data_IF_799121217115
#
_entry.id   IF_799121217115
#
_cell.length_a   1.000
_cell.length_b   1.000
_cell.length_c   1.000
_cell.angle_alpha   90.00
_cell.angle_beta   90.00
_cell.angle_gamma   90.00
#
_symmetry.space_group_name_H-M   'P 1'
#
loop_
_entity.id
_entity.type
_entity.pdbx_description
1 polymer ?
#
# COMPACT_ATOMS: atom_id res chain seq x y z
N UNK A 1 -3.91 -77.09 -83.88
CA UNK A 1 -3.99 -77.31 -84.97
C UNK A 1 -2.62 -76.62 -85.48
N UNK A 2 -1.90 -76.30 -86.12
CA UNK A 2 -0.99 -75.15 -86.01
C UNK A 2 -0.28 -74.40 -85.56
N UNK A 3 0.92 -74.71 -85.43
CA UNK A 3 2.64 -74.35 -85.70
C UNK A 3 2.46 -72.29 -85.78
N UNK A 4 3.69 -71.94 -85.45
CA UNK A 4 5.15 -72.33 -85.08
C UNK A 4 5.79 -70.78 -84.91
N UNK A 5 6.90 -70.82 -83.97
CA UNK A 5 7.98 -70.02 -83.63
C UNK A 5 7.71 -68.69 -83.94
N UNK A 6 8.70 -67.51 -83.07
CA UNK A 6 10.46 -68.07 -82.76
C UNK A 6 10.30 -67.08 -81.47
N UNK A 7 11.83 -67.60 -81.13
CA UNK A 7 12.86 -66.59 -79.97
C UNK A 7 14.45 -65.96 -80.77
N UNK A 8 14.90 -65.26 -79.95
CA UNK A 8 15.11 -64.82 -78.90
C UNK A 8 15.71 -63.20 -78.64
N UNK A 9 15.56 -62.59 -77.44
CA UNK A 9 17.07 -62.12 -76.94
C UNK A 9 16.89 -61.57 -75.57
N UNK A 10 18.45 -61.35 -75.02
CA UNK A 10 18.64 -60.98 -73.58
C UNK A 10 18.50 -59.81 -73.02
N UNK A 11 17.68 -60.27 -71.16
CA UNK A 11 18.39 -59.02 -70.50
C UNK A 11 17.91 -58.93 -69.09
N UNK A 12 18.91 -59.64 -68.38
CA UNK A 12 18.28 -59.63 -66.97
C UNK A 12 19.27 -58.26 -66.80
N UNK A 13 19.03 -58.06 -65.66
CA UNK A 13 18.58 -57.47 -64.26
C UNK A 13 17.20 -56.95 -63.50
N UNK A 14 17.01 -56.99 -62.46
CA UNK A 14 17.86 -57.27 -60.59
C UNK A 14 16.45 -57.42 -59.68
N UNK A 15 16.67 -57.89 -58.72
CA UNK A 15 16.28 -58.13 -57.08
C UNK A 15 16.49 -56.70 -56.58
N UNK A 16 15.32 -56.07 -56.46
CA UNK A 16 15.23 -54.74 -55.37
C UNK A 16 14.38 -54.31 -54.61
N UNK A 17 14.45 -55.03 -53.26
CA UNK A 17 14.08 -53.91 -52.05
C UNK A 17 12.50 -53.51 -51.72
N UNK A 18 11.88 -54.67 -51.32
CA UNK A 18 10.47 -54.04 -50.72
C UNK A 18 10.09 -53.31 -49.05
N UNK A 19 11.49 -52.85 -48.84
CA UNK A 19 11.83 -52.36 -47.30
C UNK A 19 11.89 -51.38 -47.12
N UNK A 20 11.86 -49.98 -48.20
CA UNK A 20 11.85 -48.48 -48.05
C UNK A 20 10.71 -47.88 -47.64
N UNK A 21 9.05 -48.43 -47.87
CA UNK A 21 7.78 -47.57 -47.52
C UNK A 21 7.94 -47.41 -46.16
N UNK A 22 8.38 -48.50 -45.20
CA UNK A 22 7.23 -48.42 -43.93
C UNK A 22 8.74 -47.81 -43.04
N UNK A 23 9.75 -47.45 -43.71
CA UNK A 23 11.35 -46.97 -42.86
C UNK A 23 10.63 -45.47 -43.26
N UNK A 24 10.61 -45.10 -44.18
CA UNK A 24 9.88 -43.78 -45.03
C UNK A 24 8.88 -43.10 -44.06
N UNK A 25 7.72 -43.71 -43.44
CA UNK A 25 6.64 -43.35 -43.06
C UNK A 25 7.34 -43.31 -41.38
N UNK A 26 7.63 -44.02 -40.81
CA UNK A 26 7.79 -44.05 -39.47
C UNK A 26 9.15 -42.93 -39.21
N UNK A 27 9.98 -42.37 -40.10
CA UNK A 27 10.64 -41.24 -40.25
C UNK A 27 10.31 -40.03 -40.31
N UNK A 28 8.93 -39.48 -41.34
CA UNK A 28 8.33 -39.03 -41.56
C UNK A 28 7.64 -38.66 -39.81
N UNK A 29 6.71 -40.01 -39.35
CA UNK A 29 6.00 -39.44 -38.34
C UNK A 29 6.98 -39.00 -36.83
N UNK A 30 8.26 -39.53 -37.17
CA UNK A 30 9.42 -39.07 -36.13
C UNK A 30 9.54 -37.44 -35.99
N UNK A 31 9.88 -37.20 -37.35
CA UNK A 31 9.77 -35.95 -37.35
C UNK A 31 8.86 -34.92 -37.40
N UNK A 32 7.66 -35.56 -37.15
CA UNK A 32 6.21 -34.59 -36.70
C UNK A 32 6.30 -34.68 -35.31
N UNK A 33 6.70 -35.41 -34.54
CA UNK A 33 6.96 -36.10 -32.87
C UNK A 33 7.84 -34.82 -32.59
N UNK A 34 8.91 -34.85 -32.71
CA UNK A 34 10.22 -33.99 -33.05
C UNK A 34 9.39 -32.33 -33.28
N UNK A 35 9.02 -32.13 -34.41
CA UNK A 35 8.24 -30.48 -34.72
C UNK A 35 7.68 -30.33 -33.65
N UNK A 36 6.46 -31.40 -32.91
CA UNK A 36 5.45 -31.02 -32.27
C UNK A 36 5.95 -30.74 -30.56
N UNK A 37 7.07 -31.12 -30.37
CA UNK A 37 7.65 -31.23 -29.00
C UNK A 37 8.34 -30.07 -29.16
N UNK A 38 9.37 -29.98 -29.89
CA UNK A 38 10.07 -28.20 -30.55
C UNK A 38 8.77 -27.15 -29.94
N UNK A 39 7.93 -27.18 -30.91
CA UNK A 39 6.76 -26.09 -31.05
C UNK A 39 5.83 -25.93 -29.59
N UNK A 40 5.96 -27.60 -28.72
CA UNK A 40 5.25 -27.51 -27.58
C UNK A 40 6.28 -26.59 -26.23
N UNK A 41 7.74 -26.97 -26.60
CA UNK A 41 8.48 -26.34 -25.78
C UNK A 41 9.13 -25.03 -26.42
N UNK A 42 8.97 -24.71 -26.89
CA UNK A 42 8.90 -22.60 -27.58
C UNK A 42 7.87 -22.03 -27.08
N UNK A 43 6.42 -22.66 -27.36
CA UNK A 43 5.36 -21.82 -26.50
C UNK A 43 5.05 -21.98 -24.83
N UNK A 44 5.94 -23.09 -24.52
CA UNK A 44 5.99 -23.34 -22.63
C UNK A 44 7.03 -22.28 -22.72
N UNK A 45 8.14 -22.37 -22.96
CA UNK A 45 9.32 -21.05 -23.10
C UNK A 45 9.14 -19.99 -23.12
N UNK A 46 7.90 -19.29 -23.89
CA UNK A 46 7.38 -18.25 -24.25
C UNK A 46 6.46 -17.51 -23.17
N UNK A 47 5.81 -19.10 -22.60
CA UNK A 47 4.63 -18.64 -21.76
C UNK A 47 5.80 -18.48 -20.33
N UNK A 48 6.48 -19.23 -20.20
CA UNK A 48 7.04 -19.12 -18.78
C UNK A 48 8.32 -17.64 -18.99
N UNK A 49 8.85 -17.17 -20.22
CA UNK A 49 9.38 -15.90 -20.11
C UNK A 49 8.03 -14.73 -19.72
N UNK A 50 7.18 -14.58 -20.28
CA UNK A 50 6.48 -13.72 -19.85
C UNK A 50 5.63 -13.67 -18.60
N UNK A 51 5.75 -14.96 -17.79
CA UNK A 51 5.35 -15.43 -16.73
C UNK A 51 6.42 -14.14 -15.51
N UNK A 52 8.06 -14.53 -16.18
CA UNK A 52 8.93 -14.26 -15.15
C UNK A 52 8.86 -12.65 -15.17
N UNK A 53 8.93 -12.18 -16.14
CA UNK A 53 8.46 -10.67 -15.70
C UNK A 53 7.24 -10.05 -15.61
N UNK A 54 6.37 -10.68 -14.72
CA UNK A 54 5.33 -10.49 -13.88
C UNK A 54 6.12 -11.08 -12.10
N UNK A 55 5.36 -9.90 -11.37
CA UNK A 55 6.10 -10.10 -10.20
C UNK A 55 5.19 -10.77 -9.70
N UNK A 56 4.74 -12.11 -10.43
CA UNK A 56 3.64 -13.02 -9.69
C UNK A 56 3.49 -14.23 -9.86
N UNK A 57 2.63 -14.86 -8.51
CA UNK A 57 2.80 -16.45 -9.05
C UNK A 57 1.57 -17.14 -9.19
N UNK A 58 1.77 -18.03 -10.60
CA UNK A 58 0.70 -18.65 -11.04
C UNK A 58 0.99 -20.33 -9.91
N UNK A 59 -1.08 -20.30 -9.81
CA UNK A 59 -0.83 -21.41 -8.81
C UNK A 59 -2.10 -21.95 -9.50
N UNK A 60 -1.84 -23.78 -9.40
CA UNK A 60 -3.49 -24.63 -9.42
C UNK A 60 -3.86 -25.63 -8.64
N UNK A 61 -4.98 -25.54 -7.85
CA UNK A 61 -5.19 -26.78 -6.57
C UNK A 61 -6.47 -27.61 -7.28
N UNK A 62 -6.24 -28.95 -6.88
CA UNK A 62 -7.25 -29.69 -7.09
C UNK A 62 -8.50 -29.15 -5.68
N UNK A 63 -9.70 -28.75 -5.61
CA UNK A 63 -10.47 -28.59 -4.57
C UNK A 63 -10.47 -28.89 -3.44
N UNK A 64 -10.93 -30.51 -4.15
CA UNK A 64 -11.58 -31.32 -2.90
C UNK A 64 -10.18 -31.72 -2.22
N UNK A 65 -8.92 -32.00 -2.45
CA UNK A 65 -7.91 -32.35 -1.65
C UNK A 65 -6.96 -31.73 -1.37
N UNK A 66 -7.11 -29.83 -1.69
CA UNK A 66 -6.29 -29.01 -1.58
C UNK A 66 -5.44 -29.36 -2.35
N UNK A 67 -4.86 -30.41 -3.20
CA UNK A 67 -3.53 -30.57 -3.75
C UNK A 67 -3.08 -29.18 -4.48
N UNK A 68 -1.74 -29.14 -4.53
CA UNK A 68 -1.20 -28.17 -5.39
C UNK A 68 -0.81 -28.84 -6.50
N UNK A 69 -1.61 -28.83 -7.70
CA UNK A 69 -1.17 -29.38 -9.51
C UNK A 69 -0.04 -28.50 -9.79
N UNK A 70 -0.04 -27.56 -9.85
CA UNK A 70 0.80 -26.35 -10.40
C UNK A 70 1.39 -25.32 -9.34
N UNK A 71 2.52 -24.92 -9.36
CA UNK A 71 3.30 -23.48 -8.97
C UNK A 71 4.49 -22.84 -9.90
N UNK A 72 4.14 -21.93 -9.93
CA UNK A 72 5.55 -21.19 -10.67
C UNK A 72 6.53 -20.57 -10.43
N UNK A 73 7.62 -21.05 -10.29
CA UNK A 73 9.02 -20.56 -10.14
C UNK A 73 9.00 -19.52 -8.97
N UNK A 74 8.66 -18.19 -9.43
CA UNK A 74 8.45 -17.01 -8.84
C UNK A 74 7.65 -17.62 -7.66
N UNK A 75 6.98 -18.28 -6.85
CA UNK A 75 6.49 -18.66 -5.74
C UNK A 75 8.07 -18.70 -4.47
N UNK A 76 9.00 -19.13 -5.33
CA UNK A 76 10.41 -19.51 -4.16
C UNK A 76 10.66 -18.04 -4.02
N UNK A 77 10.78 -17.04 -4.92
CA UNK A 77 11.24 -15.58 -4.71
C UNK A 77 10.54 -14.98 -3.95
N UNK A 78 8.48 -14.74 -4.17
CA UNK A 78 7.81 -14.46 -3.52
C UNK A 78 7.73 -14.87 -1.82
N UNK A 79 7.64 -16.12 -2.08
CA UNK A 79 7.15 -16.92 -0.77
C UNK A 79 8.75 -16.83 0.48
N UNK A 80 9.49 -16.89 -0.08
CA UNK A 80 10.76 -17.75 0.11
C UNK A 80 10.97 -19.09 0.52
N UNK A 81 10.20 -19.58 -0.35
CA UNK A 81 9.96 -21.29 0.20
C UNK A 81 9.85 -22.27 -0.93
N UNK A 82 10.18 -23.57 -0.63
CA UNK A 82 10.42 -24.18 -1.88
C UNK A 82 9.04 -24.69 -2.52
N UNK A 83 9.19 -24.72 -3.21
CA UNK A 83 8.05 -24.70 -4.49
C UNK A 83 7.65 -26.67 -4.41
N UNK A 84 9.01 -27.41 -4.21
CA UNK A 84 8.72 -28.55 -4.50
C UNK A 84 7.83 -29.37 -2.76
N UNK A 85 8.36 -28.25 -1.68
CA UNK A 85 8.15 -28.62 -0.31
C UNK A 85 6.11 -28.48 -0.94
N UNK A 86 6.12 -27.29 -1.43
CA UNK A 86 4.29 -26.56 -1.70
C UNK A 86 4.01 -28.12 -2.43
N UNK A 87 4.61 -28.41 -3.31
CA UNK A 87 3.60 -29.49 -4.23
C UNK A 87 3.63 -31.00 -3.68
N UNK A 88 4.68 -31.01 -2.54
CA UNK A 88 4.76 -32.39 -1.77
C UNK A 88 3.72 -32.20 -0.54
N UNK A 89 3.28 -30.75 0.14
CA UNK A 89 2.81 -30.80 1.36
C UNK A 89 2.02 -29.60 0.80
N UNK A 90 0.81 -30.24 1.58
CA UNK A 90 -0.89 -29.66 1.35
C UNK A 90 -1.39 -28.57 2.16
N UNK A 91 -0.49 -28.19 2.67
CA UNK A 91 -1.02 -26.88 3.82
C UNK A 91 0.33 -26.00 3.82
N UNK A 92 1.44 -25.79 2.50
CA UNK A 92 2.21 -24.55 2.99
C UNK A 92 2.13 -23.77 2.08
N UNK A 93 0.94 -22.98 1.94
CA UNK A 93 0.02 -21.95 1.24
C UNK A 93 -0.07 -21.63 2.37
N UNK A 94 -1.40 -22.38 3.26
CA UNK A 94 -1.65 -21.19 4.44
C UNK A 94 -1.23 -21.02 5.59
N UNK A 95 0.03 -21.91 5.77
CA UNK A 95 1.09 -22.07 6.61
C UNK A 95 1.80 -20.63 6.56
N UNK A 96 1.87 -20.03 5.40
CA UNK A 96 2.92 -18.62 5.03
C UNK A 96 1.06 -17.31 5.42
N UNK A 97 0.31 -17.80 5.37
CA UNK A 97 -0.59 -16.50 5.49
C UNK A 97 -0.86 -16.36 6.93
N UNK A 98 -0.64 -14.73 7.09
CA UNK A 98 -0.64 -13.64 8.50
C UNK A 98 -1.38 -14.34 9.39
N UNK A 99 -1.21 -14.70 10.40
CA UNK A 99 -2.68 -15.31 11.39
C UNK A 99 -3.73 -14.24 11.25
N UNK A 100 -3.77 -13.34 11.08
CA UNK A 100 -5.45 -12.19 11.22
C UNK A 100 -5.52 -12.26 9.94
N UNK A 101 -4.83 -12.98 8.51
CA UNK A 101 -5.77 -13.40 7.60
C UNK A 101 -6.25 -14.56 7.06
N UNK A 102 -5.63 -15.43 8.10
CA UNK A 102 -5.78 -17.06 7.54
C UNK A 102 -7.00 -17.17 7.37
N UNK A 103 -8.60 -16.75 8.42
CA UNK A 103 -9.92 -16.72 8.26
C UNK A 103 -10.59 -16.24 6.66
N UNK A 104 -9.99 -14.88 6.72
CA UNK A 104 -10.05 -14.22 5.60
C UNK A 104 -9.99 -14.74 4.00
N UNK A 105 -8.52 -15.08 4.11
CA UNK A 105 -7.69 -15.65 2.91
C UNK A 105 -8.64 -16.81 2.23
N UNK A 106 -8.87 -18.14 3.63
CA UNK A 106 -9.71 -18.65 3.86
C UNK A 106 -11.24 -18.86 2.82
N UNK A 107 -12.05 -17.92 3.47
CA UNK A 107 -12.74 -18.10 3.41
C UNK A 107 -13.47 -17.44 1.50
N UNK A 108 -12.46 -16.24 1.25
CA UNK A 108 -12.34 -15.66 0.02
C UNK A 108 -12.06 -16.63 -1.01
N UNK A 109 -11.35 -17.58 -1.06
CA UNK A 109 -11.05 -18.48 -1.95
C UNK A 109 -12.36 -19.46 -2.04
N UNK A 110 -12.71 -19.62 -1.17
CA UNK A 110 -14.58 -20.72 -1.13
C UNK A 110 -15.38 -20.14 -1.80
N UNK A 111 -15.45 -18.42 -1.54
CA UNK A 111 -16.58 -17.76 -2.65
C UNK A 111 -16.06 -18.09 -4.01
N UNK A 112 -15.20 -18.41 -4.89
CA UNK A 112 -14.69 -18.92 -6.13
C UNK A 112 -15.74 -19.92 -6.48
N UNK A 113 -16.00 -21.01 -5.79
CA UNK A 113 -17.11 -22.20 -5.92
C UNK A 113 -18.79 -21.44 -6.50
N UNK A 114 -19.16 -20.40 -5.57
CA UNK A 114 -20.65 -19.73 -5.68
C UNK A 114 -20.72 -18.74 -6.97
N UNK A 115 -19.59 -17.86 -7.19
CA UNK A 115 -19.15 -16.91 -8.05
C UNK A 115 -18.42 -17.08 -9.36
N UNK A 116 -17.76 -18.08 -9.51
CA UNK A 116 -16.96 -18.82 -10.51
C UNK A 116 -15.65 -18.06 -10.74
N UNK A 117 -15.32 -16.80 -9.92
CA UNK A 117 -13.92 -16.28 -10.04
C UNK A 117 -14.22 -15.36 -8.78
N UNK A 118 -13.22 -14.68 -8.26
CA UNK A 118 -12.41 -13.79 -7.38
C UNK A 118 -11.59 -12.96 -7.41
N UNK A 119 -11.28 -12.01 -8.07
CA UNK A 119 -10.49 -11.13 -8.18
C UNK A 119 -10.35 -9.96 -6.94
N UNK A 120 -10.76 -9.87 -6.12
CA UNK A 120 -10.64 -8.83 -5.02
C UNK A 120 -10.63 -9.67 -4.17
N UNK A 121 -8.92 -9.85 -3.81
CA UNK A 121 -8.15 -11.13 -2.59
C UNK A 121 -6.94 -10.17 -2.28
N UNK A 122 -6.99 -9.86 -1.11
CA UNK A 122 -5.80 -9.18 -0.59
C UNK A 122 -4.97 -9.81 1.11
N UNK A 123 -4.35 -10.42 1.33
CA UNK A 123 -3.71 -10.87 2.25
C UNK A 123 -2.09 -10.68 2.58
N UNK A 124 -1.96 -10.68 4.24
CA UNK A 124 -0.70 -10.99 3.93
C UNK A 124 0.06 -12.64 4.21
N UNK A 125 1.50 -12.47 3.64
CA UNK A 125 2.09 -13.44 3.85
C UNK A 125 2.85 -13.53 4.68
N UNK A 126 3.67 -14.46 5.38
CA UNK A 126 5.02 -14.34 6.17
C UNK A 126 6.19 -15.13 5.40
N UNK A 127 7.03 -14.95 4.84
CA UNK A 127 8.06 -15.11 4.32
C UNK A 127 8.70 -16.28 4.74
N UNK A 128 9.67 -17.07 4.40
CA UNK A 128 10.58 -17.88 5.28
C UNK A 128 11.94 -17.25 5.74
N UNK A 129 12.06 -16.18 5.91
CA UNK A 129 12.92 -15.13 6.69
C UNK A 129 12.19 -14.55 7.27
N UNK A 130 11.10 -14.40 7.41
CA UNK A 130 10.01 -13.94 8.83
C UNK A 130 9.59 -11.89 7.81
N UNK A 131 10.02 -11.81 6.78
CA UNK A 131 9.32 -10.34 6.32
C UNK A 131 7.88 -10.48 6.06
N UNK A 132 6.77 -9.58 6.20
CA UNK A 132 5.94 -9.52 5.80
C UNK A 132 5.64 -8.95 4.04
N UNK A 133 4.85 -9.79 3.66
CA UNK A 133 4.21 -9.22 1.96
C UNK A 133 2.83 -9.17 1.99
N UNK A 134 2.24 -8.23 0.76
CA UNK A 134 1.06 -8.14 0.91
C UNK A 134 0.83 -9.03 -0.73
N UNK A 135 0.31 -9.64 -0.77
CA UNK A 135 -0.33 -10.57 -2.35
C UNK A 135 -1.48 -10.20 -2.38
N UNK A 136 -1.84 -9.91 -4.07
CA UNK A 136 -3.23 -9.52 -4.62
C UNK A 136 -3.25 -10.73 -5.15
N UNK A 137 -3.96 -11.61 -4.90
CA UNK A 137 -4.53 -12.95 -5.11
C UNK A 137 -5.66 -12.91 -6.29
N UNK A 138 -6.11 -13.47 -7.16
CA UNK A 138 -7.11 -13.78 -8.09
C UNK A 138 -7.13 -14.76 -8.46
N UNK A 139 -8.28 -15.37 -8.32
CA UNK A 139 -8.45 -17.03 -9.15
C UNK A 139 -9.69 -17.25 -9.39
N UNK A 140 -9.88 -18.22 -9.94
CA UNK A 140 -11.43 -18.65 -10.96
C UNK A 140 -11.38 -20.27 -11.41
N UNK A 141 -11.99 -20.70 -11.37
CA UNK A 141 -12.89 -21.97 -11.27
C UNK A 141 -12.59 -22.63 -12.90
N UNK A 142 -12.02 -23.64 -13.06
CA UNK A 142 -11.99 -24.29 -14.22
C UNK A 142 -13.88 -24.74 -14.74
N UNK A 143 -14.23 -23.80 -15.23
CA UNK A 143 -15.54 -23.53 -15.75
C UNK A 143 -15.83 -25.10 -16.64
N UNK A 144 -15.17 -25.66 -17.15
CA UNK A 144 -15.27 -27.07 -18.02
C UNK A 144 -15.06 -28.45 -16.40
N UNK A 145 -16.09 -27.89 -16.14
CA UNK A 145 -16.44 -29.46 -14.86
C UNK A 145 -17.19 -30.80 -16.17
N UNK A 146 -16.22 -31.85 -16.53
CA UNK A 146 -17.06 -32.33 -17.01
C UNK A 146 -17.26 -33.59 -16.09
N UNK A 147 -18.13 -34.69 -16.27
CA UNK A 147 -18.41 -35.60 -15.21
C UNK A 147 -17.54 -36.13 -15.18
N UNK A 148 -17.10 -36.06 -13.69
CA UNK A 148 -15.93 -37.46 -13.49
C UNK A 148 -14.62 -36.74 -13.07
N UNK A 149 -14.05 -35.64 -13.42
CA UNK A 149 -13.09 -34.62 -13.28
C UNK A 149 -12.98 -33.83 -12.18
N UNK A 150 -12.05 -33.49 -11.72
CA UNK A 150 -11.85 -32.57 -10.43
C UNK A 150 -12.03 -31.24 -10.65
N UNK A 151 -12.27 -30.58 -9.63
CA UNK A 151 -12.76 -29.08 -9.72
C UNK A 151 -11.07 -28.96 -9.27
N UNK A 152 -10.59 -27.84 -10.57
CA UNK A 152 -9.77 -27.08 -10.65
C UNK A 152 -9.68 -25.83 -10.42
N UNK A 153 -9.32 -25.06 -9.00
CA UNK A 153 -9.09 -23.57 -8.72
C UNK A 153 -8.06 -22.98 -9.39
N UNK A 154 -7.85 -22.23 -10.02
CA UNK A 154 -6.51 -21.62 -10.91
C UNK A 154 -6.19 -20.01 -10.55
N UNK A 155 -5.15 -19.90 -10.03
CA UNK A 155 -4.80 -18.07 -9.62
C UNK A 155 -3.66 -17.78 -9.93
N UNK A 156 -3.41 -16.44 -9.73
CA UNK A 156 -2.13 -15.92 -10.14
C UNK A 156 -2.64 -14.75 -8.90
N UNK A 157 -1.69 -14.82 -7.71
CA UNK A 157 -1.13 -14.20 -6.56
C UNK A 157 0.12 -12.47 -6.92
N UNK A 158 -0.18 -11.98 -7.21
CA UNK A 158 1.16 -10.87 -7.13
C UNK A 158 1.40 -10.05 -5.67
N UNK A 159 2.80 -9.99 -5.59
CA UNK A 159 3.51 -9.30 -4.56
C UNK A 159 2.77 -7.50 -5.29
N UNK A 160 2.41 -7.12 -3.94
CA UNK A 160 1.70 -5.94 -4.33
C UNK A 160 2.30 -5.14 -3.00
N UNK A 161 3.50 -5.89 -2.14
CA UNK A 161 4.44 -4.51 -1.27
C UNK A 161 4.49 -3.70 -1.14
N UNK A 162 5.38 -3.66 -2.45
CA UNK A 162 5.94 -1.86 -2.94
C UNK A 162 4.84 -1.03 -3.18
N UNK A 163 3.53 -1.58 -4.22
CA UNK A 163 2.41 -0.80 -3.91
C UNK A 163 2.00 -0.18 -2.88
N UNK A 164 1.79 -1.61 -1.26
CA UNK A 164 1.28 -0.94 -1.10
C UNK A 164 1.89 0.38 0.09
N UNK A 165 3.39 0.05 0.35
CA UNK A 165 4.37 0.88 0.87
C UNK A 165 4.29 2.35 0.02
N UNK A 166 4.01 2.23 -0.90
CA UNK A 166 3.76 3.64 -2.22
C UNK A 166 2.40 4.23 -1.66
N UNK A 167 1.19 3.62 -1.62
CA UNK A 167 0.23 3.75 -1.29
C UNK A 167 0.00 4.67 0.54
N UNK A 168 0.78 4.19 0.94
CA UNK A 168 0.94 4.75 2.72
C UNK A 168 1.55 5.95 2.69
N UNK A 169 2.76 5.87 1.89
CA UNK A 169 3.45 7.15 1.77
C UNK A 169 2.86 8.29 1.08
N UNK A 170 2.24 7.52 -0.03
CA UNK A 170 1.81 8.92 -0.44
C UNK A 170 0.53 9.61 0.50
N UNK A 171 -0.29 8.70 1.20
CA UNK A 171 -1.35 9.13 2.16
C UNK A 171 -0.79 9.71 3.39
N UNK A 172 0.77 9.24 3.70
CA UNK A 172 1.65 10.12 4.90
C UNK A 172 1.79 11.38 4.40
N UNK A 173 2.28 11.92 3.01
CA UNK A 173 2.67 13.13 2.56
C UNK A 173 1.52 13.86 2.21
N UNK A 174 0.46 13.14 2.02
CA UNK A 174 -0.81 13.99 1.47
C UNK A 174 -1.43 14.52 2.82
N UNK A 175 -1.19 13.67 3.89
CA UNK A 175 -2.30 14.10 5.44
C UNK A 175 -0.24 14.92 6.23
N UNK A 176 0.28 14.88 6.43
CA UNK A 176 1.63 14.87 7.75
C UNK A 176 2.82 16.06 6.96
N UNK A 177 2.78 16.90 7.54
CA UNK A 177 3.95 17.70 7.45
C UNK A 177 5.52 16.55 7.69
N UNK A 178 5.72 16.87 6.98
CA UNK A 178 8.04 15.99 6.46
C UNK A 178 8.78 16.34 7.64
N UNK A 179 8.46 17.41 8.37
CA UNK A 179 9.64 17.52 9.75
C UNK A 179 8.70 17.69 10.64
N UNK A 180 7.37 18.23 11.12
CA UNK A 180 7.26 17.94 12.37
C UNK A 180 6.13 16.49 12.57
N UNK A 181 5.68 15.91 11.49
CA UNK A 181 4.78 14.76 11.84
C UNK A 181 3.27 15.10 12.12
N UNK A 182 3.24 16.30 12.15
CA UNK A 182 2.07 16.86 12.41
C UNK A 182 0.88 16.59 11.41
N UNK A 183 -0.47 17.49 11.07
CA UNK A 183 -1.26 17.35 9.92
C UNK A 183 -0.61 18.67 9.37
N UNK A 184 -0.59 18.53 8.14
CA UNK A 184 0.28 19.73 6.80
C UNK A 184 -1.13 20.36 6.75
N UNK A 185 -0.94 21.42 6.25
CA UNK A 185 -1.68 22.68 6.09
C UNK A 185 -3.23 22.44 5.38
N UNK A 186 -2.69 21.78 4.42
CA UNK A 186 -4.24 20.96 3.78
C UNK A 186 -4.97 20.07 4.23
N UNK A 187 -4.48 19.13 5.04
CA UNK A 187 -5.62 18.21 5.41
C UNK A 187 -5.75 18.61 6.73
N UNK A 188 -4.98 19.90 7.48
CA UNK A 188 -5.54 20.21 8.48
C UNK A 188 -6.96 21.02 8.25
N UNK A 189 -6.93 22.02 7.18
CA UNK A 189 -8.11 22.88 7.24
C UNK A 189 -9.29 21.65 6.44
N UNK A 190 -9.06 20.59 5.39
CA UNK A 190 -10.00 19.78 5.39
C UNK A 190 -11.01 19.23 6.63
N UNK A 191 -9.77 18.81 7.46
CA UNK A 191 -10.10 18.42 8.75
C UNK A 191 -11.35 19.01 9.41
N UNK A 192 -10.72 20.54 9.95
CA UNK A 192 -11.18 21.71 10.48
C UNK A 192 -12.32 21.93 9.80
N UNK A 193 -12.65 22.02 9.02
CA UNK A 193 -13.69 22.23 7.63
C UNK A 193 -15.25 21.24 8.43
N UNK A 194 -15.12 20.19 8.27
CA UNK A 194 -15.54 19.05 8.71
C UNK A 194 -16.27 19.39 9.77
N UNK A 195 -15.19 19.84 10.74
CA UNK A 195 -15.34 19.70 12.36
C UNK A 195 -16.19 20.74 13.09
N UNK A 196 -15.89 22.22 11.99
CA UNK A 196 -16.49 23.15 11.81
C UNK A 196 -18.45 23.09 11.41
N UNK A 197 -18.23 22.40 10.32
CA UNK A 197 -19.73 22.18 10.10
C UNK A 197 -20.35 21.04 11.12
N UNK A 198 -19.88 20.14 11.42
CA UNK A 198 -20.72 19.62 12.60
C UNK A 198 -21.28 19.93 13.88
N UNK A 199 -20.29 20.93 14.35
CA UNK A 199 -19.90 21.82 15.36
C UNK A 199 -21.75 22.68 15.37
N UNK A 200 -21.79 23.42 14.07
CA UNK A 200 -22.91 24.16 13.61
C UNK A 200 -24.15 23.81 13.20
N UNK A 201 -23.70 22.30 12.91
CA UNK A 201 -24.87 21.30 12.61
C UNK A 201 -26.00 20.95 13.84
N UNK A 202 -24.82 20.23 15.21
CA UNK A 202 -25.43 19.65 16.16
C UNK A 202 -25.28 21.06 17.49
N UNK A 203 -24.52 22.11 17.31
CA UNK A 203 -25.04 23.27 18.13
C UNK A 203 -23.75 23.02 19.18
N UNK A 204 -22.97 22.57 18.73
CA UNK A 204 -21.64 22.03 19.67
C UNK A 204 -20.95 23.36 19.78
N UNK A 205 -20.14 23.59 20.84
CA UNK A 205 -19.04 24.51 21.16
C UNK A 205 -17.81 23.88 20.34
N UNK A 206 -16.89 24.63 19.80
CA UNK A 206 -15.87 24.70 19.41
C UNK A 206 -14.60 25.63 18.94
N UNK A 207 -13.60 25.75 19.48
CA UNK A 207 -12.42 26.13 19.28
C UNK A 207 -11.29 25.91 18.05
N UNK A 208 -11.16 27.34 17.79
CA UNK A 208 -9.86 27.62 16.81
C UNK A 208 -8.60 28.25 17.68
N UNK A 209 -7.25 27.66 17.75
CA UNK A 209 -6.56 28.40 18.49
C UNK A 209 -5.27 28.44 17.14
N UNK A 210 -4.80 29.34 16.56
CA UNK A 210 -3.52 29.86 15.96
C UNK A 210 -2.20 30.57 16.77
N UNK A 211 -0.90 29.22 16.28
CA UNK A 211 0.11 29.68 17.53
C UNK A 211 1.17 30.17 16.29
N UNK A 212 2.31 30.85 16.54
CA UNK A 212 2.65 31.52 15.87
C UNK A 212 4.55 31.80 17.28
N UNK A 213 5.72 31.19 16.44
CA UNK A 213 6.84 31.26 16.87
C UNK A 213 7.60 32.42 17.18
N UNK A 214 7.66 32.31 18.50
CA UNK A 214 8.14 34.21 18.71
C UNK A 214 9.79 34.50 17.90
N UNK A 215 9.85 35.22 17.16
CA UNK A 215 11.22 34.98 16.60
C UNK A 215 12.16 34.14 15.84
N UNK A 216 11.06 33.89 14.94
CA UNK A 216 11.48 32.33 14.64
C UNK A 216 12.65 32.63 13.67
N UNK A 217 12.52 33.83 12.68
CA UNK A 217 13.41 34.27 12.03
C UNK A 217 15.00 34.87 12.98
N UNK A 218 15.10 34.78 13.73
CA UNK A 218 15.98 35.54 14.32
C UNK A 218 16.46 33.76 15.05
N UNK A 219 15.73 33.19 15.59
CA UNK A 219 16.42 31.66 15.43
C UNK A 219 17.37 30.88 14.29
N UNK A 220 16.82 31.12 13.60
CA UNK A 220 17.40 30.95 12.27
C UNK A 220 18.85 31.49 11.66
N UNK A 221 18.55 33.02 12.10
CA UNK A 221 20.00 33.96 11.64
C UNK A 221 20.84 33.59 12.17
N UNK A 222 20.62 32.86 13.87
CA UNK A 222 21.61 33.14 14.90
C UNK A 222 22.01 31.49 15.18
N UNK A 223 21.06 30.98 14.60
CA UNK A 223 21.73 29.19 15.58
C UNK A 223 21.64 28.41 14.03
N UNK A 224 21.24 28.95 12.91
CA UNK A 224 21.00 28.06 11.36
C UNK A 224 19.73 27.25 12.04
N UNK A 225 19.20 26.72 10.44
CA UNK A 225 18.26 26.47 10.00
C UNK A 225 17.73 24.93 10.81
N UNK A 226 18.58 23.99 11.09
CA UNK A 226 19.06 23.05 11.87
C UNK A 226 18.50 23.02 12.71
N UNK A 227 18.70 24.19 13.62
CA UNK A 227 18.38 24.40 14.95
C UNK A 227 16.78 25.00 15.13
N UNK A 228 16.20 25.76 14.14
CA UNK A 228 15.23 25.67 13.56
C UNK A 228 14.17 24.98 13.74
N UNK A 229 14.70 23.63 12.70
CA UNK A 229 14.12 22.42 12.67
C UNK A 229 13.84 21.40 14.00
N UNK A 230 14.25 21.92 14.79
CA UNK A 230 14.59 21.00 16.37
C UNK A 230 13.00 22.00 17.12
N UNK A 231 13.27 23.34 16.67
CA UNK A 231 12.64 23.73 18.04
C UNK A 231 11.03 23.86 16.88
N UNK A 232 10.95 23.78 15.72
CA UNK A 232 9.81 23.45 15.32
C UNK A 232 8.94 21.85 15.58
N UNK A 233 10.24 20.81 15.64
CA UNK A 233 10.00 19.63 16.15
C UNK A 233 9.38 19.20 17.73
N UNK A 234 9.88 19.83 18.36
CA UNK A 234 9.56 20.19 19.90
C UNK A 234 8.55 20.45 19.74
N UNK A 235 8.04 22.22 19.13
CA UNK A 235 6.77 22.63 19.70
C UNK A 235 5.66 21.77 19.05
N UNK A 236 6.19 20.85 17.73
CA UNK A 236 4.98 20.04 17.41
C UNK A 236 4.87 18.71 18.71
N UNK A 237 6.07 18.31 19.23
CA UNK A 237 5.59 17.09 20.10
C UNK A 237 5.13 18.07 21.04
N UNK A 238 5.09 19.08 21.95
CA UNK A 238 4.55 19.82 23.45
C UNK A 238 3.07 20.08 22.24
N UNK A 239 2.73 20.17 21.50
CA UNK A 239 1.27 20.34 20.66
C UNK A 239 0.51 19.04 21.10
N UNK A 240 1.14 17.91 20.51
CA UNK A 240 0.76 16.63 20.70
C UNK A 240 0.52 15.99 22.12
N UNK A 241 1.43 16.48 23.21
CA UNK A 241 1.27 16.03 23.88
C UNK A 241 0.36 16.95 25.33
N UNK A 242 0.03 18.32 24.63
CA UNK A 242 -1.42 18.64 25.44
C UNK A 242 -2.65 18.65 24.69
N UNK A 243 -2.75 18.32 23.44
CA UNK A 243 -4.18 18.04 22.87
C UNK A 243 -4.88 17.00 23.18
N UNK A 244 -5.67 16.74 23.33
CA UNK A 244 -6.52 15.40 23.68
C UNK A 244 -6.83 14.42 22.44
N UNK A 245 -7.21 13.07 22.32
CA UNK A 245 -7.65 12.14 21.20
C UNK A 245 -8.65 12.95 20.78
N UNK A 246 -8.68 13.28 19.53
CA UNK A 246 -10.10 13.76 18.58
C UNK A 246 -10.01 15.64 18.82
N UNK A 247 -8.96 16.36 19.39
CA UNK A 247 -8.28 17.77 18.83
C UNK A 247 -7.38 17.71 17.44
N UNK A 248 -7.06 18.78 16.65
CA UNK A 248 -6.81 18.68 15.39
C UNK A 248 -5.38 19.28 15.77
N UNK A 249 -4.47 18.91 15.34
CA UNK A 249 -3.07 19.58 15.38
C UNK A 249 -2.19 19.54 13.72
N UNK A 250 -1.84 20.92 13.32
CA UNK A 250 -1.12 20.94 12.64
C UNK A 250 -0.20 22.00 11.99
N UNK A 251 0.93 21.67 11.64
CA UNK A 251 1.49 22.92 10.79
C UNK A 251 0.95 23.62 9.52
N UNK A 252 0.61 24.61 9.47
CA UNK A 252 -0.22 25.07 8.73
C UNK A 252 0.59 26.03 7.70
N UNK A 253 2.06 26.77 8.26
CA UNK A 253 2.89 27.76 7.82
C UNK A 253 4.59 27.40 7.68
N UNK A 254 4.82 28.41 8.05
CA UNK A 254 6.46 28.03 7.85
C UNK A 254 6.97 28.27 9.54
N UNK A 255 6.13 28.97 10.39
CA UNK A 255 6.79 28.73 11.40
C UNK A 255 5.18 28.60 12.83
N UNK A 256 4.38 28.43 11.87
CA UNK A 256 2.99 28.50 12.67
C UNK A 256 2.31 27.31 12.56
N UNK A 257 1.59 27.30 13.83
CA UNK A 257 0.56 25.64 14.18
C UNK A 257 -0.97 26.42 14.20
N UNK A 258 -1.97 25.50 14.06
CA UNK A 258 -3.11 25.48 14.24
C UNK A 258 -3.68 24.26 15.00
N UNK A 259 -4.62 24.54 15.56
CA UNK A 259 -5.85 23.82 16.73
C UNK A 259 -6.81 23.59 16.27
N UNK A 260 -7.48 22.96 16.31
CA UNK A 260 -9.15 22.85 16.55
C UNK A 260 -9.42 21.80 17.92
N UNK A 261 -10.60 22.13 18.23
CA UNK A 261 -11.05 22.00 19.68
C UNK A 261 -12.21 21.84 19.78
N UNK A 262 -12.59 20.44 18.93
CA UNK A 262 -14.30 19.64 19.03
C UNK A 262 -14.67 19.84 20.47
N UNK A 263 -15.92 20.36 20.54
CA UNK A 263 -16.85 20.13 21.74
C UNK A 263 -16.23 20.97 23.05
N UNK A 264 -15.28 21.98 22.86
CA UNK A 264 -14.24 22.65 23.48
C UNK A 264 -15.36 23.92 24.10
N UNK A 265 -16.06 24.13 25.29
CA UNK A 265 -16.13 25.35 25.94
C UNK A 265 -15.07 26.52 25.75
N UNK A 266 -15.25 27.75 25.41
CA UNK A 266 -14.47 28.91 25.43
C UNK A 266 -13.61 28.92 26.60
N UNK A 267 -13.46 28.74 27.79
CA UNK A 267 -13.20 28.80 29.16
C UNK A 267 -12.06 27.35 29.02
N UNK A 268 -12.48 26.29 28.92
CA UNK A 268 -11.41 25.50 28.44
C UNK A 268 -10.60 25.52 27.57
N UNK A 269 -10.89 25.77 26.26
CA UNK A 269 -10.23 25.94 25.30
C UNK A 269 -9.07 26.95 25.25
N UNK A 270 -9.35 28.02 26.33
CA UNK A 270 -7.97 28.93 26.95
C UNK A 270 -7.05 28.57 27.87
N UNK A 271 -7.75 27.54 28.32
CA UNK A 271 -6.83 26.86 29.14
C UNK A 271 -5.74 25.60 29.03
N UNK A 272 -6.76 25.24 27.71
CA UNK A 272 -5.56 24.50 26.96
C UNK A 272 -4.43 25.26 26.24
N UNK A 273 -4.35 26.36 25.49
CA UNK A 273 -3.77 27.77 24.74
C UNK A 273 -3.27 27.84 26.04
N UNK A 274 -3.60 28.07 27.03
CA UNK A 274 -2.35 28.60 28.15
C UNK A 274 -1.43 27.38 28.81
N UNK A 275 -1.75 26.52 29.05
CA UNK A 275 -0.62 25.29 28.91
C UNK A 275 0.01 25.12 27.59
N UNK A 276 -0.35 24.97 27.03
CA UNK A 276 0.45 24.82 25.38
C UNK A 276 1.60 26.37 25.02
N UNK A 277 1.39 27.27 25.66
CA UNK A 277 2.17 27.73 25.72
C UNK A 277 3.13 27.92 26.91
N UNK A 278 2.56 27.23 28.08
CA UNK A 278 3.79 27.06 29.26
C UNK A 278 4.22 25.71 29.16
N UNK A 279 3.71 25.28 28.33
CA UNK A 279 5.15 24.13 27.88
C UNK A 279 6.00 24.28 26.87
N UNK A 280 5.85 25.36 25.61
CA UNK A 280 6.64 25.45 24.86
C UNK A 280 7.26 26.59 25.96
N UNK A 281 7.05 27.37 26.76
CA UNK A 281 8.03 27.83 27.52
C UNK A 281 9.22 27.36 28.23
N UNK A 282 8.73 26.20 28.59
CA UNK A 282 9.82 25.08 29.36
C UNK A 282 10.68 24.02 28.84
N UNK A 283 9.98 24.75 27.21
CA UNK A 283 11.13 23.74 26.09
C UNK A 283 12.75 24.37 26.73
N UNK A 284 13.40 23.84 27.53
CA UNK A 284 15.21 24.03 26.98
C UNK A 284 15.54 23.65 25.51
N UNK A 285 16.37 24.64 25.03
CA UNK A 285 17.14 24.34 24.12
C UNK A 285 18.35 25.03 24.34
N UNK A 286 19.64 24.47 23.82
CA UNK A 286 20.63 24.59 23.72
C UNK A 286 21.58 24.77 22.39
N UNK A 287 22.49 25.81 22.07
CA UNK A 287 23.10 25.64 20.35
C UNK A 287 24.90 25.69 21.45
N UNK A 288 25.73 25.07 20.81
CA UNK A 288 27.06 25.53 21.51
C UNK A 288 27.66 25.53 22.89
N UNK A 289 26.43 24.61 23.75
CA UNK A 289 26.13 24.64 24.95
C UNK A 289 26.10 26.03 26.02
N UNK A 290 25.14 27.22 25.11
CA UNK A 290 24.43 28.64 25.57
C UNK A 290 23.03 28.01 25.78
N UNK A 291 22.45 28.29 26.71
CA UNK A 291 20.91 27.96 26.64
C UNK A 291 20.02 28.89 26.58
N UNK A 292 18.81 28.71 25.48
CA UNK A 292 18.22 29.82 25.30
C UNK A 292 16.56 29.32 25.26
N UNK A 293 15.60 29.90 25.28
CA UNK A 293 13.99 29.77 25.28
C UNK A 293 13.81 30.38 24.24
N UNK A 294 12.35 29.49 23.87
CA UNK A 294 11.43 30.22 23.04
C UNK A 294 10.17 30.44 22.89
N UNK A 295 9.19 30.88 22.62
CA UNK A 295 8.03 31.72 23.42
C UNK A 295 7.20 31.78 21.96
N UNK A 296 5.93 31.35 22.25
CA UNK A 296 4.66 31.76 20.89
C UNK A 296 3.88 32.68 21.69
N UNK A 297 3.57 33.29 20.08
CA UNK A 297 2.27 34.26 20.23
C UNK A 297 0.94 33.13 20.00
N UNK A 298 -0.23 33.14 20.64
CA UNK A 298 -1.40 32.32 20.27
C UNK A 298 -2.53 33.63 20.28
N UNK A 299 -3.52 33.06 19.30
CA UNK A 299 -4.69 33.84 18.73
C UNK A 299 -5.78 33.00 19.02
N UNK A 300 -7.03 32.53 19.99
CA UNK A 300 -7.73 32.00 20.33
C UNK A 300 -9.01 32.74 19.88
N UNK A 301 -9.57 31.54 19.46
CA UNK A 301 -11.14 31.98 18.67
C UNK A 301 -12.13 31.02 19.28
N UNK A 302 -13.01 31.52 19.87
CA UNK A 302 -14.29 30.02 19.96
C UNK A 302 -15.85 30.61 19.35
N UNK A 303 -15.82 29.10 17.98
CA UNK A 303 -17.11 29.12 17.48
C UNK A 303 -18.40 30.37 18.19
N UNK A 304 -18.49 31.28 17.48
CA UNK A 304 -20.12 32.05 17.79
C UNK A 304 -21.26 32.15 16.57
N UNK A 305 -22.20 32.99 16.83
CA UNK A 305 -23.35 32.58 15.77
C UNK A 305 -23.11 33.46 14.54
N UNK A 306 -22.18 34.22 14.67
CA UNK A 306 -21.53 35.07 13.72
C UNK A 306 -20.47 34.61 12.65
N UNK A 307 -20.17 33.37 13.18
CA UNK A 307 -18.94 32.64 12.07
C UNK A 307 -19.87 32.56 11.11
N UNK A 308 -20.60 32.56 10.01
CA UNK A 308 -20.60 31.61 8.74
C UNK A 308 -19.87 30.86 7.71
N UNK A 309 -18.52 31.09 8.28
CA UNK A 309 -17.61 30.02 7.60
C UNK A 309 -16.57 29.37 8.76
N UNK A 310 -15.45 28.36 8.58
CA UNK A 310 -14.57 28.48 8.97
C UNK A 310 -13.57 29.52 8.62
N UNK A 311 -13.40 30.07 7.69
CA UNK A 311 -12.48 31.45 6.93
C UNK A 311 -12.94 32.27 8.32
N UNK A 312 -14.02 32.81 9.18
CA UNK A 312 -14.39 33.96 9.72
C UNK A 312 -13.73 33.71 11.04
N UNK A 313 -13.97 32.14 11.52
CA UNK A 313 -13.38 32.15 12.85
C UNK A 313 -11.97 31.95 12.85
N UNK A 314 -11.54 31.32 11.56
CA UNK A 314 -9.68 31.86 11.47
C UNK A 314 -9.42 33.21 11.40
N UNK A 315 -9.99 33.68 10.94
CA UNK A 315 -9.88 35.64 10.92
C UNK A 315 -9.98 36.02 12.22
N UNK A 316 -10.49 35.96 12.82
CA UNK A 316 -10.73 35.91 14.39
C UNK A 316 -9.85 35.65 15.40
N UNK A 317 -9.01 34.32 15.40
CA UNK A 317 -7.98 33.23 15.43
C UNK A 317 -6.98 34.34 15.21
N UNK A 318 -6.48 34.84 13.98
CA UNK A 318 -5.29 35.12 13.67
C UNK A 318 -5.35 36.97 13.75
N UNK A 319 -6.45 37.61 14.12
CA UNK A 319 -6.31 38.84 14.45
C UNK A 319 -5.90 38.97 16.25
N UNK A 320 -6.28 37.93 16.36
CA UNK A 320 -5.89 37.72 18.06
C UNK A 320 -4.80 37.13 18.05
N UNK A 321 -3.98 36.55 17.25
CA UNK A 321 -2.39 36.04 17.56
C UNK A 321 -1.53 37.27 16.76
N UNK A 322 -2.15 38.04 16.05
CA UNK A 322 -1.44 39.33 16.22
C UNK A 322 -1.75 40.36 17.05
N UNK A 323 -2.38 40.61 17.24
CA UNK A 323 -2.82 41.26 18.88
C UNK A 323 -1.53 40.94 19.83
N UNK A 324 -1.70 39.25 19.85
CA UNK A 324 -0.55 38.95 21.38
C UNK A 324 0.71 39.10 20.60
N UNK A 325 1.10 39.40 19.40
CA UNK A 325 2.60 39.75 18.91
C UNK A 325 2.82 41.62 19.41
N UNK A 326 1.74 42.00 19.17
CA UNK A 326 1.85 43.42 19.35
C UNK A 326 2.10 44.07 20.87
N UNK A 327 1.33 43.26 21.74
CA UNK A 327 1.28 43.07 23.25
C UNK A 327 2.30 42.92 23.98
N UNK A 328 3.26 42.46 23.01
CA UNK A 328 5.25 41.68 23.61
C UNK A 328 4.95 40.63 23.63
N UNK A 329 3.72 39.43 22.93
CA UNK A 329 4.50 37.99 22.63
C UNK A 329 4.08 37.18 23.60
N UNK A 330 4.69 35.86 23.64
CA UNK A 330 3.94 35.22 24.88
C UNK A 330 3.30 35.21 25.58
N UNK A 331 2.18 35.09 24.67
CA UNK A 331 1.04 35.12 25.59
C UNK A 331 -0.23 34.59 24.93
N UNK A 332 -1.99 34.34 24.79
CA UNK A 332 -2.71 33.94 24.44
C UNK A 332 -3.56 34.98 24.48
N UNK A 333 -4.25 35.87 23.76
CA UNK A 333 -5.84 36.55 23.40
C UNK A 333 -6.57 35.36 22.13
N UNK A 334 -7.77 36.41 23.05
CA UNK A 334 -8.87 35.32 22.73
C UNK A 334 -9.49 36.93 21.96
N UNK A 335 -10.38 36.39 20.75
CA UNK A 335 -11.33 37.32 20.00
C UNK A 335 -12.10 36.83 19.35
#
# INVERSE_FOLDING_TARGET
MVHETDSPTSTTPDSTDTSRPAAAATLLALMHAQGEVERLSEREQLLSSLLVSVNAVLWAIEWETRRVLYVSPAYERIFGRSASLLLAEHRGWRDSIHPEDQQYAEHSLAQVLELGAVEDRQYRIITADGQIRWLSDKCFTNQQATPGKPLIVVGIAEDITEKKHLELELQRLATTDVLTRSSNRRHFFECAHHEFERACAQGLPLAFLLLDIDDFKAINDTYGHLEGDQVLLRIAESGRGVLRRGDLFGRIGGEEFAAVLPGCAPERAMQVAERLGQEVRQLGFSHEGQPYSVTVSQGLASLSAEDATLDSLFARADAAMYEAKRQGKNRVIAG
#
